data_IF_038815186191
#
_entry.id   IF_038815186191
#
_cell.length_a   1.000
_cell.length_b   1.000
_cell.length_c   1.000
_cell.angle_alpha   90.00
_cell.angle_beta   90.00
_cell.angle_gamma   90.00
#
_symmetry.space_group_name_H-M   'P 1'
#
loop_
_entity.id
_entity.type
_entity.pdbx_description
1 polymer ?
#
# COMPACT_ATOMS: atom_id res chain seq x y z
N UNK A 1 -12.31 -10.37 -23.09
CA UNK A 1 -12.44 -10.02 -21.94
C UNK A 1 -11.08 -10.04 -21.38
N UNK A 2 -10.63 -8.61 -21.23
CA UNK A 2 -8.84 -8.38 -20.82
C UNK A 2 -8.21 -8.51 -19.99
N UNK A 3 -7.55 -9.93 -20.08
CA UNK A 3 -6.81 -10.55 -18.87
C UNK A 3 -6.48 -9.12 -17.53
N UNK A 4 -6.14 -8.29 -17.90
CA UNK A 4 -5.87 -7.05 -16.98
C UNK A 4 -7.01 -6.70 -16.14
N UNK A 5 -8.13 -6.78 -16.60
CA UNK A 5 -9.47 -6.56 -15.39
C UNK A 5 -9.62 -7.59 -14.51
N UNK A 6 -8.95 -9.13 -14.77
CA UNK A 6 -9.48 -10.25 -14.40
C UNK A 6 -8.54 -10.16 -12.99
N UNK A 7 -7.03 -9.87 -13.68
CA UNK A 7 -5.70 -9.90 -12.61
C UNK A 7 -6.06 -8.64 -11.21
N UNK A 8 -6.77 -7.61 -11.80
CA UNK A 8 -6.74 -6.04 -10.64
C UNK A 8 -8.03 -6.77 -9.97
N UNK A 9 -9.65 -7.65 -10.52
CA UNK A 9 -10.75 -7.76 -9.71
C UNK A 9 -10.16 -8.94 -8.63
N UNK A 10 -9.36 -9.92 -9.04
CA UNK A 10 -8.48 -10.97 -7.97
C UNK A 10 -8.13 -9.96 -6.86
N UNK A 11 -6.97 -9.05 -7.29
CA UNK A 11 -6.13 -8.53 -6.10
C UNK A 11 -6.91 -7.70 -5.32
N UNK A 12 -7.64 -7.11 -5.97
CA UNK A 12 -9.29 -6.60 -4.30
C UNK A 12 -9.80 -7.50 -3.65
N UNK A 13 -10.34 -8.72 -4.67
CA UNK A 13 -10.94 -9.99 -4.16
C UNK A 13 -10.01 -10.19 -2.32
N UNK A 14 -8.55 -10.45 -2.79
CA UNK A 14 -7.65 -11.12 -1.75
C UNK A 14 -8.00 -9.78 -0.40
N UNK A 15 -7.54 -8.71 -1.23
CA UNK A 15 -6.89 -7.64 -0.09
C UNK A 15 -8.70 -7.35 0.67
N UNK A 16 -9.71 -7.61 0.15
CA UNK A 16 -11.14 -7.75 0.73
C UNK A 16 -11.51 -8.77 1.80
N UNK A 17 -10.66 -9.58 1.39
CA UNK A 17 -11.08 -11.35 2.07
C UNK A 17 -9.60 -10.93 3.49
N UNK A 18 -8.74 -10.14 3.06
CA UNK A 18 -7.58 -10.10 4.49
C UNK A 18 -8.27 -9.04 5.40
N UNK A 19 -9.00 -7.97 4.63
CA UNK A 19 -9.78 -6.87 5.59
C UNK A 19 -10.40 -7.87 6.62
N UNK A 20 -11.83 -8.25 5.74
CA UNK A 20 -12.73 -9.70 6.43
C UNK A 20 -12.29 -10.41 6.95
N UNK A 21 -11.19 -11.33 6.86
CA UNK A 21 -10.71 -12.31 8.19
C UNK A 21 -9.87 -11.45 9.52
N UNK A 22 -9.39 -10.27 8.92
CA UNK A 22 -8.73 -10.19 10.30
C UNK A 22 -9.63 -9.19 11.28
N UNK A 23 -10.96 -8.53 10.57
CA UNK A 23 -11.95 -7.77 11.34
C UNK A 23 -12.44 -8.90 12.13
N UNK A 24 -12.99 -9.58 11.83
CA UNK A 24 -13.68 -11.39 12.56
C UNK A 24 -12.60 -12.08 13.35
N UNK A 25 -11.20 -12.10 13.10
CA UNK A 25 -10.72 -12.85 13.37
C UNK A 25 -9.09 -12.54 14.45
N UNK A 26 -9.10 -11.64 14.29
CA UNK A 26 -7.75 -10.36 14.57
C UNK A 26 -6.78 -11.19 14.17
N UNK A 27 -6.64 -12.05 13.22
CA UNK A 27 -5.39 -13.00 12.39
C UNK A 27 -5.64 -13.45 11.10
N UNK A 28 -4.47 -13.91 10.37
CA UNK A 28 -4.70 -14.12 8.93
C UNK A 28 -4.47 -15.52 9.21
N UNK A 29 -5.62 -16.60 8.11
CA UNK A 29 -5.16 -17.78 8.10
C UNK A 29 -3.68 -18.14 7.39
N UNK A 30 -3.50 -19.43 7.19
CA UNK A 30 -2.38 -19.80 6.43
C UNK A 30 -2.92 -19.73 4.87
N UNK A 31 -4.24 -19.97 4.73
CA UNK A 31 -4.46 -19.78 3.30
C UNK A 31 -4.26 -18.31 2.65
N UNK A 32 -4.63 -17.42 3.39
CA UNK A 32 -5.05 -16.25 3.10
C UNK A 32 -3.24 -15.96 2.96
N UNK A 33 -2.05 -16.08 3.76
CA UNK A 33 -0.59 -15.97 3.69
C UNK A 33 -0.17 -16.38 2.02
N UNK A 34 -0.71 -17.38 2.16
CA UNK A 34 -0.46 -18.23 0.81
C UNK A 34 -0.84 -17.63 -0.62
N UNK A 35 -2.20 -16.75 -0.19
CA UNK A 35 -2.35 -16.17 -1.52
C UNK A 35 -2.03 -15.08 -1.61
N UNK A 36 -1.88 -14.65 -0.60
CA UNK A 36 -0.81 -13.47 -0.75
C UNK A 36 0.96 -13.03 -1.46
N UNK A 37 1.32 -14.52 -0.49
CA UNK A 37 2.30 -14.83 -1.14
C UNK A 37 2.16 -15.46 -2.68
N UNK A 38 1.43 -16.13 -3.06
CA UNK A 38 1.60 -16.55 -4.62
C UNK A 38 1.13 -15.44 -5.38
N UNK A 39 0.52 -14.45 -5.34
CA UNK A 39 -0.30 -12.90 -6.29
C UNK A 39 1.22 -12.34 -5.51
N UNK A 40 1.35 -11.67 -5.30
CA UNK A 40 2.61 -10.47 -4.69
C UNK A 40 3.73 -10.97 -4.70
N UNK A 41 4.06 -12.66 -4.53
CA UNK A 41 5.43 -12.94 -4.03
C UNK A 41 6.33 -11.88 -3.43
N UNK A 42 7.70 -11.73 -3.77
CA UNK A 42 8.66 -10.73 -2.84
C UNK A 42 8.25 -9.87 -2.50
N UNK A 43 7.42 -9.08 -3.08
CA UNK A 43 6.08 -7.76 -2.84
C UNK A 43 5.57 -7.83 -1.23
N UNK A 44 5.14 -8.80 -1.10
CA UNK A 44 4.19 -9.36 0.01
C UNK A 44 5.98 -9.14 0.76
N UNK A 45 6.77 -10.21 1.50
CA UNK A 45 7.36 -10.35 2.52
C UNK A 45 8.34 -8.76 2.53
N UNK A 46 8.73 -8.03 1.05
CA UNK A 46 9.28 -6.90 1.41
C UNK A 46 8.14 -5.61 2.04
N UNK A 47 6.52 -6.15 2.00
CA UNK A 47 5.23 -4.99 2.61
C UNK A 47 5.57 -5.50 3.98
N UNK A 48 5.55 -6.47 4.38
CA UNK A 48 4.93 -7.23 5.73
C UNK A 48 6.18 -6.79 6.50
N UNK A 49 7.62 -6.72 5.91
CA UNK A 49 8.49 -6.25 6.75
C UNK A 49 8.24 -4.53 7.21
N UNK A 50 8.42 -3.91 5.79
CA UNK A 50 7.86 -2.58 6.72
C UNK A 50 6.68 -2.07 7.60
N UNK A 51 5.41 -3.42 7.88
CA UNK A 51 4.36 -2.78 8.28
C UNK A 51 5.26 -3.26 9.94
N UNK A 52 6.10 -4.81 10.00
CA UNK A 52 6.14 -4.93 11.09
C UNK A 52 7.59 -4.21 11.82
N UNK A 53 8.06 -3.54 11.21
CA UNK A 53 9.02 -1.88 11.28
C UNK A 53 8.48 -0.86 12.26
N UNK A 54 6.61 -0.78 11.37
CA UNK A 54 5.69 0.03 11.78
C UNK A 54 6.05 1.64 11.01
N UNK A 55 6.78 1.31 9.61
CA UNK A 55 7.03 2.13 8.80
C UNK A 55 5.97 2.64 7.83
N UNK A 56 4.10 2.52 8.18
CA UNK A 56 3.85 2.93 8.15
C UNK A 56 2.89 3.89 8.43
N UNK A 57 2.84 5.36 7.94
CA UNK A 57 1.93 6.50 8.43
C UNK A 57 0.44 6.55 7.66
N UNK A 58 -0.61 6.73 8.29
CA UNK A 58 -1.72 7.45 7.74
C UNK A 58 -1.96 8.60 7.72
N UNK A 59 -1.52 9.78 6.86
CA UNK A 59 -1.73 10.96 6.90
C UNK A 59 -2.69 11.63 6.51
N UNK A 60 -3.63 12.25 7.81
CA UNK A 60 -5.03 12.81 7.40
C UNK A 60 -4.79 14.40 7.47
N UNK A 61 -5.88 14.82 6.46
CA UNK A 61 -5.80 16.65 6.88
C UNK A 61 -6.98 16.81 7.81
N UNK A 62 -6.99 18.29 8.23
CA UNK A 62 -8.18 19.01 8.50
C UNK A 62 -9.21 19.00 8.33
N UNK A 63 -8.99 19.10 6.42
CA UNK A 63 -10.33 18.69 5.57
C UNK A 63 -10.95 17.52 5.35
N UNK A 64 -10.17 16.37 5.81
CA UNK A 64 -10.03 14.91 5.73
C UNK A 64 -9.85 14.33 4.30
N UNK A 65 -8.38 15.17 4.02
CA UNK A 65 -8.02 14.34 2.42
C UNK A 65 -6.66 13.64 3.33
N UNK A 66 -7.28 12.14 2.82
CA UNK A 66 -6.15 11.22 3.33
C UNK A 66 -4.77 10.32 2.31
N UNK A 67 -3.96 10.23 2.35
CA UNK A 67 -2.76 9.69 2.10
C UNK A 67 -2.23 8.99 3.22
N UNK A 68 -1.21 7.96 2.12
CA UNK A 68 -0.15 7.27 3.07
C UNK A 68 1.35 7.45 3.24
N UNK A 69 1.90 7.43 3.86
CA UNK A 69 3.25 7.59 3.88
C UNK A 69 3.92 6.46 4.18
N UNK A 70 4.99 5.80 3.28
CA UNK A 70 5.56 4.39 3.95
C UNK A 70 7.14 5.10 3.81
N UNK A 71 7.76 4.30 4.95
CA UNK A 71 9.57 4.61 5.02
C UNK A 71 10.50 3.48 4.37
N UNK A 72 10.71 3.89 3.09
CA UNK A 72 11.56 2.48 2.34
C UNK A 72 12.75 2.75 3.24
N UNK A 73 13.70 1.76 2.35
CA UNK A 73 15.13 1.90 3.08
C UNK A 73 15.97 3.47 2.73
N UNK A 74 17.06 3.02 3.63
CA UNK A 74 17.77 4.73 3.36
C UNK A 74 17.13 5.87 3.85
N UNK A 75 15.70 6.15 4.57
CA UNK A 75 15.17 6.70 4.77
C UNK A 75 14.06 7.45 4.16
N UNK A 76 14.28 6.89 2.70
CA UNK A 76 13.37 7.50 2.18
C UNK A 76 11.79 7.24 2.23
N UNK A 77 11.00 8.57 2.03
CA UNK A 77 9.08 9.10 2.24
C UNK A 77 8.78 8.50 1.04
N UNK A 78 8.05 7.85 0.90
CA UNK A 78 6.94 7.50 -0.30
C UNK A 78 5.46 8.08 0.10
N UNK A 79 5.00 8.70 -0.99
CA UNK A 79 3.49 9.20 -0.66
C UNK A 79 2.92 8.07 -1.50
N UNK A 80 2.11 7.60 -1.15
CA UNK A 80 0.95 6.12 -1.29
C UNK A 80 -0.61 6.69 -1.48
N UNK A 81 -1.26 6.71 -2.35
CA UNK A 81 -2.52 6.61 -2.41
C UNK A 81 -3.40 5.19 -2.78
N UNK A 82 -3.80 4.38 -1.74
CA UNK A 82 -4.01 3.25 -2.15
C UNK A 82 -5.19 2.66 -2.82
N UNK A 83 -6.19 3.79 -3.33
CA UNK A 83 -7.21 3.53 -3.67
C UNK A 83 -6.96 3.73 -5.07
N UNK A 84 -5.79 4.65 -5.26
CA UNK A 84 -5.21 4.35 -7.05
C UNK A 84 -4.07 3.47 -7.56
N UNK A 85 -3.94 2.79 -6.54
CA UNK A 85 -2.59 1.80 -6.22
C UNK A 85 -1.13 2.56 -6.63
N UNK A 86 -1.22 4.10 -6.68
CA UNK A 86 0.03 4.77 -6.66
C UNK A 86 1.12 4.75 -5.82
N UNK A 87 2.42 4.96 -6.21
CA UNK A 87 3.13 5.46 -5.19
C UNK A 87 4.34 5.82 -5.77
N UNK A 88 5.28 7.02 -6.00
CA UNK A 88 6.86 7.60 -6.64
C UNK A 88 7.72 7.24 -6.63
N UNK A 89 7.36 5.88 -6.06
CA UNK A 89 8.77 5.11 -6.23
C UNK A 89 8.86 4.32 -7.33
N UNK A 90 10.40 4.31 -7.67
CA UNK A 90 10.80 4.11 -8.83
C UNK A 90 10.53 2.62 -9.67
N UNK A 91 10.43 1.40 -8.25
CA UNK A 91 9.65 -0.33 -8.56
C UNK A 91 8.09 0.11 -9.34
N UNK A 92 7.37 1.45 -8.64
CA UNK A 92 6.58 1.41 -9.03
C UNK A 92 5.89 1.81 -10.69
N UNK A 93 7.56 3.51 -10.82
CA UNK A 93 7.21 3.57 -12.61
C UNK A 93 7.71 2.32 -13.37
N UNK A 94 9.05 1.60 -13.03
CA UNK A 94 9.13 0.49 -13.73
C UNK A 94 8.68 -0.53 -13.83
N UNK A 95 8.28 -1.58 -12.71
CA UNK A 95 7.75 -2.83 -12.48
C UNK A 95 6.28 -2.72 -12.91
N UNK A 96 6.17 -1.71 -12.24
CA UNK A 96 4.38 -2.32 -12.25
C UNK A 96 3.62 -1.23 -13.46
N UNK A 97 4.25 0.15 -13.71
CA UNK A 97 3.35 0.84 -15.05
C UNK A 97 4.17 0.19 -16.31
N UNK A 98 5.61 0.45 -16.50
CA UNK A 98 6.77 0.12 -18.12
C UNK A 98 6.30 -1.35 -17.74
N UNK A 99 6.63 -1.93 -16.88
CA UNK A 99 6.82 -3.52 -17.61
C UNK A 99 5.81 -4.69 -17.26
N UNK A 100 4.56 -4.49 -16.17
CA UNK A 100 3.69 -4.82 -15.55
C UNK A 100 3.97 -6.40 -15.03
N UNK A 101 5.28 -5.99 -14.51
CA UNK A 101 6.03 -7.52 -13.78
C UNK A 101 5.47 -7.66 -12.68
N UNK A 102 5.20 -6.88 -11.67
CA UNK A 102 4.33 -7.04 -10.38
C UNK A 102 3.31 -6.43 -10.59
N UNK A 103 2.21 -6.79 -10.18
CA UNK A 103 1.06 -6.03 -9.88
C UNK A 103 0.87 -4.66 -9.23
N UNK A 104 1.88 -4.81 -8.12
CA UNK A 104 1.82 -3.42 -7.22
C UNK A 104 3.46 -3.49 -6.61
N UNK A 105 4.10 -2.14 -6.03
CA UNK A 105 5.14 -1.75 -5.43
C UNK A 105 4.84 -2.44 -3.72
N UNK A 106 5.84 -2.69 -3.34
CA UNK A 106 5.91 -2.79 -2.03
C UNK A 106 5.46 -2.21 -1.05
N UNK A 107 5.48 -0.81 -1.54
CA UNK A 107 4.81 0.63 -0.44
C UNK A 107 3.23 0.92 -0.82
N UNK A 108 2.80 0.51 -1.94
CA UNK A 108 1.07 0.66 -2.31
C UNK A 108 0.57 -0.88 -1.17
N UNK A 109 1.50 -1.78 -1.50
CA UNK A 109 1.03 -3.54 -1.34
C UNK A 109 1.12 -2.87 0.58
N UNK A 110 2.18 -2.22 1.08
CA UNK A 110 2.19 -2.20 2.57
C UNK A 110 1.35 -1.29 2.93
N UNK A 111 0.66 -0.53 2.42
CA UNK A 111 -0.41 0.77 2.86
C UNK A 111 -1.54 -0.12 2.96
N UNK A 112 -2.27 -0.85 2.09
CA UNK A 112 -2.90 -1.33 1.92
C UNK A 112 -3.40 -2.23 2.72
N UNK A 113 -2.14 -2.98 3.01
CA UNK A 113 -2.38 -4.41 4.34
C UNK A 113 -2.11 -3.52 5.36
N UNK A 114 -1.09 -2.74 5.77
CA UNK A 114 -1.52 -1.34 6.98
C UNK A 114 -3.20 -1.15 7.27
N UNK A 115 -3.74 -0.44 6.38
CA UNK A 115 -4.95 -0.02 6.42
C UNK A 115 -5.47 -1.26 7.14
N UNK A 116 -6.38 -2.27 6.27
CA UNK A 116 -6.85 -3.45 6.39
C UNK A 116 -6.57 -4.04 7.77
N UNK A 117 -5.29 -4.20 7.94
CA UNK A 117 -5.04 -4.57 9.59
C UNK A 117 -4.93 -3.53 10.49
N UNK A 118 -5.03 -2.45 10.66
CA UNK A 118 -5.27 -1.23 11.16
C UNK A 118 -3.98 -1.02 11.85
N UNK A 119 -2.75 -1.65 11.60
CA UNK A 119 -1.61 -1.24 11.75
C UNK A 119 -0.62 -0.49 11.11
N UNK A 120 -1.06 0.90 11.45
CA UNK A 120 -0.58 1.96 10.70
C UNK A 120 0.13 3.34 11.83
N UNK A 121 0.54 4.17 11.79
CA UNK A 121 0.66 5.29 12.60
C UNK A 121 -0.14 6.45 12.48
N UNK A 122 -1.19 7.19 13.07
CA UNK A 122 -2.62 7.90 12.22
C UNK A 122 -1.64 9.48 12.81
N UNK A 123 -1.49 10.22 12.04
CA UNK A 123 -1.04 11.29 12.06
C UNK A 123 -2.07 12.40 11.18
N UNK A 124 -2.30 13.63 11.86
CA UNK A 124 -3.15 14.33 11.54
C UNK A 124 -2.36 15.93 11.39
N UNK A 125 -2.57 16.35 9.81
CA UNK A 125 -2.03 17.86 9.42
C UNK A 125 -2.30 18.79 9.44
N UNK A 126 -2.49 20.34 9.15
CA UNK A 126 -3.08 21.04 8.23
C UNK A 126 -3.49 20.72 6.70
N UNK A 127 -4.14 21.43 6.26
CA UNK A 127 -4.43 21.51 4.91
C UNK A 127 -2.85 21.82 4.38
N UNK A 128 -2.88 22.88 4.62
CA UNK A 128 -1.38 23.52 3.54
C UNK A 128 -0.26 22.57 3.90
N UNK A 129 -0.16 21.77 4.69
CA UNK A 129 1.17 20.83 4.67
C UNK A 129 0.70 19.42 3.95
N UNK A 130 -0.46 18.88 4.30
CA UNK A 130 -1.00 17.85 3.13
C UNK A 130 -0.53 18.17 1.79
N UNK A 131 -1.40 19.22 1.58
CA UNK A 131 -1.01 19.95 -0.18
C UNK A 131 0.15 20.30 -0.56
N UNK A 132 1.39 20.59 0.43
CA UNK A 132 3.05 20.64 0.10
C UNK A 132 3.73 19.06 -0.21
N UNK A 133 2.96 18.21 0.76
CA UNK A 133 3.67 16.85 0.69
C UNK A 133 2.83 16.06 -1.07
N UNK A 134 1.58 16.77 -0.99
CA UNK A 134 1.63 16.40 -2.15
C UNK A 134 2.19 16.63 -3.46
N UNK A 135 2.91 18.43 -3.49
CA UNK A 135 3.12 18.54 -4.68
C UNK A 135 4.54 18.30 -5.04
N UNK A 136 5.12 17.59 -3.85
CA UNK A 136 6.86 17.25 -3.76
C UNK A 136 6.62 15.41 -4.37
N UNK A 137 5.64 14.75 -4.33
CA UNK A 137 5.47 13.69 -4.69
C UNK A 137 5.23 13.60 -6.65
N UNK A 138 5.28 14.73 -7.38
CA UNK A 138 4.79 15.56 -8.65
C UNK A 138 6.42 15.55 -8.76
N UNK A 139 7.30 16.25 -8.76
CA UNK A 139 8.50 16.95 -8.69
C UNK A 139 9.30 15.96 -8.33
N UNK A 140 10.08 14.90 -8.24
CA UNK A 140 10.73 13.97 -8.02
C UNK A 140 11.03 12.84 -9.12
#
# INVERSE_FOLDING_TARGET
>A
MDCVAIHHELIEQILSDVEREFREKKSLSRATFAELEGVFHGQFQSASALIDRKRVKRVTSTKGRVVFQVEGERRNVYTCFPSSEFCNCYSYLHQVIRKQEVPMCKHVLAARLAEALGTYEHVQYPDEIVTSLLKNTISS
#
